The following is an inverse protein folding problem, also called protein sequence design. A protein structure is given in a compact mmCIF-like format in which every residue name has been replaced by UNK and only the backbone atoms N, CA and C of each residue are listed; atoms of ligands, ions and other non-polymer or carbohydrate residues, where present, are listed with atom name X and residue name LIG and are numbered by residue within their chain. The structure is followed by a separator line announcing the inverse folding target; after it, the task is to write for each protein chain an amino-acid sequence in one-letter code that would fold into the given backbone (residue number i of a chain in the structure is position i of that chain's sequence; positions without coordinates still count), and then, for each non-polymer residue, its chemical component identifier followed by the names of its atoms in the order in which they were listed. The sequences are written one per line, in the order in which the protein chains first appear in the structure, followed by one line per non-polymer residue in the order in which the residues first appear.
data_IF_759127056280
#
_entry.id   IF_759127056280
#
_cell.length_a   1.000
_cell.length_b   1.000
_cell.length_c   1.000
_cell.angle_alpha   90.00
_cell.angle_beta   90.00
_cell.angle_gamma   90.00
#
_symmetry.space_group_name_H-M   'P 1'
#
loop_
_entity.id
_entity.type
_entity.pdbx_description
1 polymer ?
#
# COMPACT_ATOMS: atom_id res chain seq x y z
N UNK A 1 -28.57 53.49 5.45
CA UNK A 1 -27.86 52.22 6.20
C UNK A 1 -26.54 52.20 6.13
N UNK A 2 -25.54 52.49 6.94
CA UNK A 2 -24.17 52.11 6.28
C UNK A 2 -23.82 50.55 6.78
N UNK A 3 -23.38 49.84 5.58
CA UNK A 3 -22.81 48.86 5.15
C UNK A 3 -22.14 48.02 6.11
N UNK A 4 -22.90 46.82 7.24
CA UNK A 4 -21.56 46.31 8.17
C UNK A 4 -20.74 45.66 7.49
N UNK A 5 -19.04 45.74 7.20
CA UNK A 5 -18.35 45.28 6.75
C UNK A 5 -17.95 44.01 7.51
N UNK A 6 -18.40 42.85 7.58
CA UNK A 6 -17.90 41.64 7.96
C UNK A 6 -16.86 41.83 8.07
N UNK A 7 -15.64 41.36 9.34
CA UNK A 7 -14.05 41.02 9.37
C UNK A 7 -13.87 40.10 8.49
N UNK A 8 -13.27 40.06 7.47
CA UNK A 8 -13.20 39.17 6.81
C UNK A 8 -11.99 38.30 7.45
N UNK A 9 -11.48 37.42 8.20
CA UNK A 9 -10.95 36.36 8.66
C UNK A 9 -9.62 35.87 7.57
N UNK A 10 -8.78 36.66 7.54
CA UNK A 10 -7.79 36.42 6.71
C UNK A 10 -6.90 35.11 7.01
N UNK A 11 -7.01 34.04 6.95
CA UNK A 11 -6.10 32.82 7.39
C UNK A 11 -5.12 33.57 7.36
N UNK A 12 -4.55 33.16 8.31
CA UNK A 12 -2.63 33.60 8.37
C UNK A 12 -1.93 32.86 7.59
N UNK A 13 -1.46 34.26 6.56
CA UNK A 13 -0.69 32.97 5.59
C UNK A 13 1.09 33.21 5.80
N UNK A 14 1.28 31.83 5.37
CA UNK A 14 3.05 31.15 5.77
C UNK A 14 3.77 31.47 4.52
N UNK A 15 5.51 31.88 4.43
CA UNK A 15 6.02 31.80 3.11
C UNK A 15 6.45 30.04 2.98
N UNK A 16 6.53 29.83 2.03
CA UNK A 16 6.69 28.43 1.71
C UNK A 16 8.00 28.50 0.69
N UNK A 17 9.31 27.50 1.16
CA UNK A 17 10.24 27.80 0.39
C UNK A 17 10.85 26.46 -0.30
N UNK A 18 10.44 25.34 -0.09
CA UNK A 18 10.08 23.65 -0.19
C UNK A 18 10.59 23.86 -1.88
N UNK A 19 11.78 22.72 -2.15
CA UNK A 19 11.79 22.41 -3.34
C UNK A 19 11.28 21.44 -4.20
N UNK A 20 10.48 20.36 -3.42
CA UNK A 20 9.67 19.23 -4.01
C UNK A 20 8.55 19.86 -4.57
N UNK A 21 8.09 21.06 -4.74
CA UNK A 21 7.04 22.11 -5.01
C UNK A 21 7.59 23.21 -5.91
N UNK A 22 9.14 23.56 -6.10
CA UNK A 22 9.74 24.60 -6.99
C UNK A 22 9.23 26.11 -6.12
N UNK A 23 8.74 25.84 -4.68
CA UNK A 23 8.04 26.77 -4.35
C UNK A 23 9.63 28.06 -4.01
N UNK A 24 10.25 27.80 -3.58
CA UNK A 24 11.57 28.53 -4.01
C UNK A 24 11.60 29.07 -5.15
N UNK A 25 11.53 28.38 -6.17
CA UNK A 25 11.53 29.26 -7.26
C UNK A 25 10.67 30.23 -8.43
N UNK A 26 9.41 30.41 -6.84
CA UNK A 26 8.72 31.47 -7.81
C UNK A 26 9.02 32.65 -6.75
N UNK A 27 8.03 33.90 -6.80
CA UNK A 27 7.97 35.20 -5.74
C UNK A 27 6.47 35.55 -6.08
N UNK A 28 6.67 35.96 -5.12
CA UNK A 28 5.43 36.87 -4.24
C UNK A 28 5.72 38.28 -3.80
N UNK A 29 4.78 39.33 -4.22
CA UNK A 29 4.83 40.30 -3.81
C UNK A 29 3.60 40.87 -2.83
N UNK A 30 4.77 41.19 -1.40
CA UNK A 30 4.07 41.46 -0.35
C UNK A 30 3.39 43.33 -0.33
N UNK A 31 2.23 43.63 0.71
CA UNK A 31 1.37 44.32 0.76
C UNK A 31 2.20 45.54 0.40
N UNK A 32 3.62 45.51 -0.05
CA UNK A 32 4.31 47.04 -0.14
C UNK A 32 4.78 46.74 -1.81
N UNK A 33 4.57 46.21 -2.10
CA UNK A 33 4.45 45.68 -3.88
C UNK A 33 6.14 45.01 -3.73
N UNK A 34 7.03 45.03 -2.95
CA UNK A 34 8.23 44.11 -2.86
C UNK A 34 7.92 42.80 -3.18
N UNK A 35 8.63 42.18 -4.24
CA UNK A 35 9.00 40.80 -4.30
C UNK A 35 9.82 40.26 -3.68
N UNK A 36 9.26 38.59 -2.88
CA UNK A 36 10.24 38.08 -2.11
C UNK A 36 10.46 36.41 -2.40
N UNK A 37 10.86 35.87 -2.53
CA UNK A 37 11.01 34.44 -3.29
C UNK A 37 9.92 33.85 -2.01
N UNK A 38 9.74 32.65 -2.96
CA UNK A 38 8.77 31.59 -2.26
C UNK A 38 6.93 32.18 -2.45
N UNK A 39 6.36 31.07 -2.06
CA UNK A 39 4.76 31.15 -2.40
C UNK A 39 3.93 31.47 -0.71
N UNK A 40 2.88 32.66 -0.77
CA UNK A 40 2.07 32.12 0.52
C UNK A 40 1.07 31.75 0.56
N UNK A 41 1.34 30.87 1.12
CA UNK A 41 0.45 29.08 1.52
C UNK A 41 -0.55 29.15 2.59
N UNK A 42 -1.35 28.59 3.30
CA UNK A 42 -1.57 27.97 4.59
C UNK A 42 -0.46 27.29 5.24
N UNK A 43 -0.39 27.37 6.59
CA UNK A 43 0.36 27.04 7.52
C UNK A 43 0.43 25.13 7.01
N UNK A 44 -1.00 24.74 6.83
CA UNK A 44 -1.30 22.84 6.97
C UNK A 44 -0.48 22.90 5.32
N UNK A 45 -0.78 23.38 4.68
CA UNK A 45 0.06 23.19 3.18
C UNK A 45 1.68 23.33 3.03
N UNK A 46 2.13 24.43 4.03
CA UNK A 46 3.54 24.30 4.64
C UNK A 46 4.06 22.55 4.78
N UNK A 47 3.46 22.98 5.72
CA UNK A 47 3.95 21.64 6.76
C UNK A 47 3.83 20.25 5.84
N UNK A 48 2.76 19.99 4.59
CA UNK A 48 2.48 18.86 3.62
C UNK A 48 3.82 19.06 2.96
N UNK A 49 3.99 20.20 2.19
CA UNK A 49 4.99 20.70 1.38
C UNK A 49 6.49 20.26 2.21
N UNK A 50 7.14 20.76 3.40
CA UNK A 50 8.01 20.19 4.21
C UNK A 50 8.16 18.67 4.19
N UNK A 51 7.14 17.63 4.43
CA UNK A 51 7.26 16.41 4.70
C UNK A 51 7.20 15.66 3.14
N UNK A 52 6.96 16.68 2.06
CA UNK A 52 7.02 15.63 0.51
C UNK A 52 9.09 16.51 0.63
N UNK A 53 9.33 17.77 1.18
CA UNK A 53 11.30 17.66 0.79
C UNK A 53 11.97 16.76 1.44
N UNK A 54 11.52 16.52 2.71
CA UNK A 54 11.56 15.27 3.46
C UNK A 54 12.26 13.96 2.87
N UNK A 55 11.16 13.65 2.33
CA UNK A 55 10.82 12.19 1.32
C UNK A 55 12.06 12.25 0.25
N UNK A 56 12.02 13.93 -0.57
CA UNK A 56 12.65 14.04 -1.62
C UNK A 56 13.69 14.21 -0.96
N UNK A 57 14.77 14.42 -0.05
CA UNK A 57 15.68 14.35 0.55
C UNK A 57 16.54 13.07 0.48
N UNK A 58 15.55 12.15 1.53
CA UNK A 58 16.06 10.54 1.45
C UNK A 58 16.03 10.08 -0.06
N UNK A 59 15.25 10.24 -0.76
CA UNK A 59 15.73 9.61 -2.65
C UNK A 59 16.22 10.36 -3.09
N UNK A 60 17.03 11.84 -3.04
CA UNK A 60 18.32 12.57 -3.43
C UNK A 60 19.50 12.35 -2.67
N UNK A 61 19.69 11.55 -1.48
CA UNK A 61 20.99 11.48 -1.08
C UNK A 61 21.37 10.56 -2.15
N UNK A 62 22.39 10.71 -2.86
CA UNK A 62 23.33 9.69 -3.81
C UNK A 62 23.96 9.00 -2.52
N UNK A 63 23.78 7.80 -3.24
CA UNK A 63 24.69 6.51 -2.52
C UNK A 63 26.28 7.06 -2.60
N UNK A 64 26.48 7.85 -0.91
CA UNK A 64 27.58 7.95 -0.55
C UNK A 64 27.81 6.86 0.80
N UNK A 65 27.23 5.41 -0.19
CA UNK A 65 27.87 4.23 0.50
C UNK A 65 29.09 4.60 -0.06
N UNK A 66 30.23 5.06 0.71
CA UNK A 66 31.28 4.63 0.81
C UNK A 66 31.68 2.87 0.57
N UNK A 67 32.20 2.59 -0.04
CA UNK A 67 31.78 0.78 -0.73
C UNK A 67 33.09 0.70 0.68
N UNK A 68 33.06 0.85 2.06
CA UNK A 68 33.57 -0.24 2.57
C UNK A 68 33.20 -1.44 2.06
N UNK A 69 33.36 -2.22 1.57
CA UNK A 69 33.39 -3.97 2.12
C UNK A 69 33.16 -4.38 3.69
N UNK A 70 31.62 -3.98 3.61
CA UNK A 70 31.39 -4.96 4.85
C UNK A 70 30.63 -6.01 4.59
N UNK A 71 31.82 -6.86 4.03
CA UNK A 71 31.04 -8.51 4.89
C UNK A 71 31.08 -8.64 6.11
N UNK A 72 30.11 -7.78 6.77
CA UNK A 72 29.95 -8.10 8.21
C UNK A 72 28.59 -9.16 7.51
N UNK A 73 28.64 -10.11 8.22
CA UNK A 73 28.13 -11.43 8.48
C UNK A 73 26.52 -10.90 8.68
N UNK A 74 25.60 -11.53 7.63
CA UNK A 74 24.07 -10.84 7.87
C UNK A 74 23.69 -12.11 8.61
N UNK A 75 24.34 -13.17 9.27
CA UNK A 75 23.78 -13.75 10.18
C UNK A 75 23.95 -13.04 11.79
N UNK A 76 24.54 -12.22 12.24
CA UNK A 76 24.95 -11.75 13.61
C UNK A 76 23.11 -10.69 13.63
N UNK A 77 22.94 -10.20 12.61
CA UNK A 77 21.56 -9.00 12.53
C UNK A 77 20.30 -10.08 12.64
N UNK A 78 20.54 -11.05 12.24
CA UNK A 78 19.08 -12.27 12.32
C UNK A 78 18.64 -12.54 13.64
N UNK A 79 19.76 -13.05 14.27
CA UNK A 79 20.15 -13.84 15.49
C UNK A 79 19.49 -13.09 16.78
N UNK A 80 20.12 -11.42 16.34
CA UNK A 80 19.66 -10.39 17.52
C UNK A 80 18.28 -9.79 17.65
N UNK A 81 17.51 -10.52 16.40
CA UNK A 81 15.77 -9.41 16.06
C UNK A 81 15.36 -11.21 16.49
N UNK A 82 15.88 -11.90 16.28
CA UNK A 82 15.24 -13.64 16.92
C UNK A 82 15.21 -13.94 18.47
N UNK A 83 16.51 -13.22 19.30
CA UNK A 83 16.31 -13.22 20.65
C UNK A 83 15.29 -13.32 20.96
N UNK A 84 14.58 -11.93 21.12
CA UNK A 84 13.70 -11.83 22.08
C UNK A 84 12.28 -12.37 21.67
N UNK A 85 11.95 -12.83 20.61
CA UNK A 85 11.04 -14.27 20.22
C UNK A 85 11.28 -15.27 20.99
N UNK A 86 12.38 -15.91 20.66
CA UNK A 86 12.92 -17.23 21.63
C UNK A 86 12.76 -17.13 22.81
N UNK A 87 12.35 -15.88 23.65
CA UNK A 87 12.36 -15.63 25.26
C UNK A 87 11.41 -16.08 25.40
N UNK A 88 10.18 -15.61 24.19
CA UNK A 88 8.50 -15.70 24.12
C UNK A 88 8.21 -16.80 24.22
N UNK A 89 8.57 -18.12 24.38
CA UNK A 89 8.56 -19.61 24.18
C UNK A 89 7.03 -19.89 23.57
N UNK A 90 6.72 -18.94 22.15
CA UNK A 90 5.66 -18.62 21.25
C UNK A 90 6.01 -20.20 20.02
N UNK A 91 5.44 -21.37 21.00
CA UNK A 91 5.63 -22.77 20.63
C UNK A 91 5.74 -22.49 18.94
N UNK A 92 7.08 -23.09 18.42
CA UNK A 92 7.47 -24.10 17.42
C UNK A 92 6.21 -25.37 17.71
N UNK A 93 5.80 -25.78 16.51
CA UNK A 93 4.67 -26.63 16.52
C UNK A 93 5.19 -28.44 16.57
N UNK A 94 4.47 -29.07 17.18
CA UNK A 94 5.42 -30.06 17.49
C UNK A 94 5.72 -30.80 16.13
N UNK A 95 6.82 -31.19 16.18
CA UNK A 95 7.05 -32.03 14.64
C UNK A 95 6.73 -33.37 14.23
N UNK A 96 5.73 -33.49 13.14
CA UNK A 96 4.77 -34.42 13.18
C UNK A 96 5.95 -36.00 13.22
N UNK A 97 5.62 -37.13 13.94
CA UNK A 97 6.21 -38.06 13.96
C UNK A 97 5.74 -38.88 12.83
N UNK A 98 6.63 -39.48 12.05
CA UNK A 98 6.09 -40.20 10.52
C UNK A 98 5.87 -41.91 11.57
N UNK A 99 4.40 -41.84 12.22
CA UNK A 99 3.96 -43.42 11.91
C UNK A 99 3.16 -43.76 10.85
N UNK A 100 3.23 -44.71 10.24
CA UNK A 100 2.98 -45.51 9.23
C UNK A 100 2.10 -46.81 10.11
N UNK A 101 0.57 -47.09 9.49
CA UNK A 101 -0.08 -48.16 9.11
C UNK A 101 -1.39 -47.52 8.59
N UNK A 102 -1.65 -47.85 7.47
CA UNK A 102 -1.94 -48.78 6.07
C UNK A 102 -2.80 -49.43 7.36
N UNK A 103 -4.64 -49.47 6.25
CA UNK A 103 -5.08 -50.38 5.80
C UNK A 103 -6.34 -50.37 5.58
N UNK A 104 -6.91 -50.78 4.50
CA UNK A 104 -8.26 -50.94 3.80
C UNK A 104 -10.31 -50.40 4.62
N UNK A 105 -9.99 -49.75 3.80
CA UNK A 105 -11.65 -50.64 3.40
C UNK A 105 -12.47 -49.52 2.57
N UNK A 106 -13.83 -50.33 1.78
CA UNK A 106 -14.84 -50.38 1.24
C UNK A 106 -16.06 -49.26 1.80
N UNK A 107 -16.47 -48.38 1.24
CA UNK A 107 -18.08 -49.16 0.76
C UNK A 107 -18.46 -47.56 0.31
N UNK A 108 -19.33 -47.50 -0.88
CA UNK A 108 -20.09 -47.96 -1.62
C UNK A 108 -21.55 -47.07 -0.47
N UNK A 109 -22.45 -46.28 -2.28
CA UNK A 109 -23.93 -46.08 -1.69
C UNK A 109 -24.50 -44.33 -0.72
N UNK A 110 -25.50 -43.81 -1.09
CA UNK A 110 -26.39 -43.67 -2.19
C UNK A 110 -27.31 -42.86 -2.03
N UNK A 111 -28.33 -42.10 -2.44
CA UNK A 111 -29.14 -40.94 -2.49
C UNK A 111 -29.40 -39.86 -1.05
N UNK A 112 -29.74 -38.77 -1.36
CA UNK A 112 -30.67 -38.68 -2.19
C UNK A 112 -30.75 -36.95 -2.23
N UNK A 113 -32.07 -36.18 -3.03
CA UNK A 113 -32.75 -35.23 -2.89
C UNK A 113 -32.45 -33.70 -1.60
N UNK A 114 -32.11 -32.92 -2.77
CA UNK A 114 -33.68 -31.89 -2.88
C UNK A 114 -33.52 -30.76 -3.80
N UNK A 115 -34.12 -30.57 -4.86
CA UNK A 115 -34.40 -29.64 -5.61
C UNK A 115 -35.47 -28.93 -5.40
N UNK A 116 -34.89 -27.48 -5.74
CA UNK A 116 -35.92 -26.10 -5.18
C UNK A 116 -35.36 -25.13 -6.63
N UNK A 117 -35.97 -25.53 -7.30
CA UNK A 117 -36.29 -24.74 -8.89
C UNK A 117 -37.02 -23.16 -8.45
N UNK A 118 -36.56 -21.84 -8.66
CA UNK A 118 -37.15 -20.96 -8.51
C UNK A 118 -36.76 -20.60 -10.30
N UNK A 119 -38.33 -20.48 -11.47
CA UNK A 119 -37.86 -19.56 -12.80
C UNK A 119 -38.48 -18.13 -12.79
N UNK A 120 -37.30 -16.98 -13.66
CA UNK A 120 -38.05 -16.09 -13.89
C UNK A 120 -36.88 -15.75 -14.70
N UNK A 121 -37.58 -15.64 -15.98
CA UNK A 121 -36.87 -14.58 -17.29
C UNK A 121 -35.69 -14.33 -18.15
N UNK A 122 -35.72 -15.03 -19.01
CA UNK A 122 -35.01 -14.57 -20.06
C UNK A 122 -35.24 -13.31 -20.98
N UNK A 123 -34.54 -12.61 -20.77
CA UNK A 123 -34.41 -11.26 -21.93
C UNK A 123 -33.14 -11.68 -22.84
N UNK A 124 -33.07 -11.91 -24.03
CA UNK A 124 -33.09 -12.31 -25.01
C UNK A 124 -32.09 -10.57 -25.63
N UNK A 125 -30.79 -10.21 -25.13
CA UNK A 125 -30.16 -9.21 -25.37
C UNK A 125 -28.83 -9.54 -26.46
N UNK A 126 -29.01 -9.40 -27.57
CA UNK A 126 -28.47 -9.75 -28.85
C UNK A 126 -26.63 -9.09 -28.71
N UNK A 127 -26.45 -10.50 -28.17
CA UNK A 127 -24.66 -9.98 -28.21
C UNK A 127 -23.81 -10.03 -29.60
N UNK A 128 -23.93 -8.71 -29.94
CA UNK A 128 -22.96 -8.60 -31.26
C UNK A 128 -21.73 -9.51 -30.86
N UNK A 129 -21.46 -10.54 -31.99
CA UNK A 129 -19.35 -11.03 -32.08
C UNK A 129 -18.71 -10.20 -31.86
N UNK A 130 -17.99 -9.40 -31.31
CA UNK A 130 -16.81 -9.35 -31.51
C UNK A 130 -15.36 -9.90 -31.32
N UNK A 131 -15.14 -10.23 -32.46
CA UNK A 131 -14.15 -10.81 -32.76
C UNK A 131 -12.49 -10.09 -31.83
N UNK A 132 -12.02 -11.18 -30.97
CA UNK A 132 -11.19 -10.20 -30.05
C UNK A 132 -10.11 -9.74 -30.57
N UNK A 133 -10.03 -8.62 -31.07
CA UNK A 133 -9.22 -7.68 -32.20
C UNK A 133 -7.98 -7.40 -30.78
N UNK A 134 -6.77 -8.48 -31.55
CA UNK A 134 -5.12 -8.53 -30.87
C UNK A 134 -4.73 -7.23 -30.71
N UNK A 135 -5.01 -6.38 -29.57
CA UNK A 135 -4.55 -5.34 -28.78
C UNK A 135 -3.23 -5.62 -28.98
N UNK A 136 -2.54 -5.13 -29.81
CA UNK A 136 -0.87 -4.99 -29.38
C UNK A 136 -0.29 -4.09 -28.19
N UNK A 137 -0.13 -5.06 -27.67
CA UNK A 137 -0.28 -4.31 -26.14
C UNK A 137 1.71 -3.86 -26.54
N UNK A 138 1.39 -1.97 -26.29
CA UNK A 138 2.34 -1.19 -26.26
C UNK A 138 3.32 -2.12 -25.20
N UNK A 139 4.84 -2.62 -25.46
CA UNK A 139 5.70 -3.03 -24.68
C UNK A 139 5.80 -2.34 -23.05
N UNK A 140 5.80 -2.78 -22.35
CA UNK A 140 5.05 -2.01 -20.94
C UNK A 140 7.05 -1.46 -20.39
N UNK A 141 7.19 0.06 -20.58
CA UNK A 141 8.24 0.15 -19.96
C UNK A 141 8.91 -0.60 -19.08
N UNK A 142 10.13 -1.41 -18.78
CA UNK A 142 10.25 -1.89 -18.16
C UNK A 142 11.46 -1.09 -17.27
N UNK A 143 10.74 -0.81 -15.67
CA UNK A 143 11.42 -0.15 -14.99
C UNK A 143 13.17 -0.09 -14.69
N UNK A 144 13.50 0.44 -14.67
CA UNK A 144 15.18 0.63 -14.69
C UNK A 144 15.50 -0.10 -12.96
N UNK A 145 14.94 0.24 -11.93
CA UNK A 145 15.32 -0.70 -11.22
C UNK A 145 14.63 -2.26 -10.95
N UNK A 146 13.89 -2.54 -12.15
CA UNK A 146 13.10 -3.83 -11.96
C UNK A 146 14.51 -4.84 -12.42
N UNK A 147 15.35 -4.42 -13.85
CA UNK A 147 16.27 -4.65 -14.26
C UNK A 147 17.94 -4.89 -13.36
N UNK A 148 17.85 -4.10 -12.40
CA UNK A 148 18.99 -3.71 -11.64
C UNK A 148 18.64 -5.18 -10.62
N UNK A 149 17.11 -4.83 -9.48
CA UNK A 149 17.38 -6.30 -8.86
C UNK A 149 17.19 -7.73 -9.82
N UNK A 150 16.54 -7.83 -10.82
CA UNK A 150 17.14 -9.17 -11.48
C UNK A 150 18.49 -9.41 -11.40
N UNK A 151 19.46 -8.66 -11.76
CA UNK A 151 21.00 -8.83 -11.79
C UNK A 151 21.37 -8.87 -10.86
N UNK A 152 20.93 -8.73 -9.67
CA UNK A 152 21.24 -8.71 -8.15
C UNK A 152 20.64 -10.26 -7.91
N UNK A 153 20.29 -11.11 -9.13
CA UNK A 153 20.14 -12.49 -8.10
C UNK A 153 18.06 -12.44 -7.30
N UNK A 154 17.54 -11.45 -7.39
CA UNK A 154 16.25 -11.57 -7.08
C UNK A 154 15.27 -12.08 -7.89
N UNK A 155 14.50 -12.45 -7.63
CA UNK A 155 13.07 -13.17 -7.93
C UNK A 155 12.28 -12.05 -8.39
N UNK A 156 12.35 -11.87 -10.07
CA UNK A 156 11.62 -10.50 -9.96
C UNK A 156 10.34 -11.59 -10.36
N UNK A 157 8.99 -10.98 -9.88
CA UNK A 157 7.53 -11.49 -10.14
C UNK A 157 6.97 -10.37 -11.18
N UNK A 158 6.60 -11.53 -12.24
CA UNK A 158 5.56 -10.36 -13.52
C UNK A 158 4.48 -10.17 -12.77
N UNK A 159 4.24 -8.80 -12.61
CA UNK A 159 2.98 -8.50 -12.50
C UNK A 159 1.79 -8.15 -13.23
N UNK A 160 2.13 -8.27 -14.52
CA UNK A 160 1.62 -7.50 -16.10
C UNK A 160 0.44 -8.16 -16.30
N UNK A 161 0.04 -9.34 -15.86
CA UNK A 161 -0.74 -10.21 -16.06
C UNK A 161 -1.83 -9.60 -14.86
N UNK A 162 -1.58 -9.27 -13.50
CA UNK A 162 -2.39 -8.47 -12.78
C UNK A 162 -2.78 -6.84 -12.94
N UNK A 163 -2.16 -6.22 -13.88
CA UNK A 163 -2.61 -5.12 -14.39
C UNK A 163 -3.56 -4.87 -15.70
N UNK A 164 -4.00 -6.02 -16.12
CA UNK A 164 -5.51 -6.02 -16.85
C UNK A 164 -6.74 -6.45 -16.27
N UNK A 165 -6.98 -6.14 -15.23
CA UNK A 165 -7.76 -5.58 -14.26
C UNK A 165 -8.81 -4.90 -14.77
N UNK A 166 -9.82 -5.19 -15.84
CA UNK A 166 -10.85 -3.89 -16.03
C UNK A 166 -11.56 -3.84 -15.31
N UNK A 167 -11.62 -2.82 -14.06
CA UNK A 167 -12.75 -2.70 -13.36
C UNK A 167 -13.63 -2.61 -13.78
N UNK A 168 -14.11 -2.42 -15.28
CA UNK A 168 -15.25 -1.93 -16.02
C UNK A 168 -16.40 -3.42 -15.59
N UNK A 169 -15.63 -4.80 -15.43
CA UNK A 169 -16.21 -6.21 -15.70
C UNK A 169 -16.90 -6.43 -14.17
N UNK A 170 -16.49 -5.49 -13.31
CA UNK A 170 -16.82 -6.05 -11.89
C UNK A 170 -17.64 -5.35 -11.48
N UNK A 171 -18.84 -6.35 -10.93
CA UNK A 171 -20.34 -5.45 -10.32
C UNK A 171 -19.51 -4.69 -9.21
N UNK A 172 -19.86 -3.33 -8.65
CA UNK A 172 -19.74 -2.37 -7.87
C UNK A 172 -20.02 -2.86 -6.19
N UNK A 173 -21.32 -3.73 -6.34
CA UNK A 173 -21.41 -4.01 -5.13
C UNK A 173 -20.74 -5.38 -4.49
N UNK A 174 -19.81 -6.32 -5.16
CA UNK A 174 -18.56 -6.90 -4.85
C UNK A 174 -17.01 -6.20 -4.17
N UNK A 175 -17.02 -5.50 -5.28
CA UNK A 175 -16.45 -4.20 -5.07
C UNK A 175 -16.16 -3.66 -3.52
N UNK A 176 -17.62 -2.96 -3.19
CA UNK A 176 -18.03 -2.03 -2.25
C UNK A 176 -17.66 -3.56 -0.83
N UNK A 177 -18.21 -4.28 -1.25
CA UNK A 177 -18.10 -5.84 -0.35
C UNK A 177 -16.29 -6.32 0.53
N UNK A 178 -15.51 -6.11 -0.65
CA UNK A 178 -14.35 -6.34 -0.46
C UNK A 178 -13.44 -5.28 -0.03
N UNK A 179 -13.57 -4.11 -0.53
CA UNK A 179 -13.00 -3.23 -0.05
C UNK A 179 -13.17 -2.53 1.67
N UNK A 180 -14.80 -2.42 2.07
CA UNK A 180 -15.20 -2.90 3.35
C UNK A 180 -14.64 -3.60 3.94
N UNK A 181 -14.61 -4.74 3.88
CA UNK A 181 -13.61 -5.99 4.21
C UNK A 181 -12.52 -5.83 4.79
N UNK A 182 -11.51 -5.35 3.34
CA UNK A 182 -10.17 -5.37 3.73
C UNK A 182 -9.88 -4.25 4.52
N UNK A 183 -10.61 -2.64 4.19
CA UNK A 183 -10.74 -1.63 5.33
C UNK A 183 -10.78 -2.01 6.86
N UNK A 184 -11.72 -2.91 7.24
CA UNK A 184 -12.03 -3.47 8.82
C UNK A 184 -10.79 -4.57 8.76
N UNK A 185 -10.25 -5.93 8.02
CA UNK A 185 -9.29 -6.00 8.80
C UNK A 185 -8.10 -5.21 9.11
N UNK A 186 -7.84 -4.35 7.90
CA UNK A 186 -6.54 -3.09 8.53
C UNK A 186 -7.14 -2.80 9.50
N UNK A 187 -7.95 -2.18 10.07
CA UNK A 187 -8.17 -1.38 11.73
C UNK A 187 -8.53 -2.56 12.70
N UNK A 188 -8.49 -4.08 11.93
CA UNK A 188 -8.37 -4.58 13.28
C UNK A 188 -7.41 -5.46 13.54
N UNK A 189 -6.73 -5.70 12.61
CA UNK A 189 -4.85 -5.76 12.48
C UNK A 189 -4.34 -4.65 13.35
N UNK A 190 -4.69 -3.46 12.88
CA UNK A 190 -4.29 -2.27 13.52
C UNK A 190 -4.32 -1.78 14.82
N UNK A 191 -5.58 -2.32 15.03
CA UNK A 191 -6.10 -2.01 16.72
C UNK A 191 -5.09 -2.60 17.49
N UNK A 192 -5.58 -4.36 17.01
CA UNK A 192 -4.71 -5.61 17.90
C UNK A 192 -2.71 -5.02 17.98
N UNK A 193 -2.39 -4.61 16.97
CA UNK A 193 -1.13 -4.31 17.03
C UNK A 193 -1.34 -2.66 18.25
N UNK A 194 -1.81 -1.60 18.48
CA UNK A 194 -1.93 -0.53 19.22
C UNK A 194 -2.10 -0.95 20.37
N UNK A 195 -3.11 -1.83 20.80
CA UNK A 195 -3.28 -2.63 21.97
C UNK A 195 -1.95 -3.39 22.74
N UNK A 196 -1.55 -3.88 21.76
CA UNK A 196 -0.35 -4.92 22.65
C UNK A 196 0.66 -3.86 22.71
N UNK A 197 1.16 -3.06 21.76
CA UNK A 197 2.01 -2.02 22.19
C UNK A 197 1.79 -0.84 23.52
N UNK A 198 0.41 -0.94 23.63
CA UNK A 198 0.19 -0.07 24.97
C UNK A 198 -0.07 -1.04 26.05
N UNK A 199 0.20 -2.26 25.81
CA UNK A 199 0.57 -3.45 27.29
C UNK A 199 2.01 -3.38 27.05
N UNK A 200 2.21 -3.47 25.63
CA UNK A 200 4.23 -3.56 26.52
C UNK A 200 4.65 -2.57 27.39
N UNK A 201 4.29 -1.06 26.81
CA UNK A 201 4.51 0.04 27.37
C UNK A 201 4.22 0.15 28.91
N UNK A 202 3.08 -0.76 29.43
CA UNK A 202 2.55 -0.11 30.67
C UNK A 202 3.39 -1.65 31.45
N UNK A 203 3.55 -2.84 30.76
CA UNK A 203 4.63 -3.82 31.60
C UNK A 203 6.09 -3.10 31.80
N UNK A 204 6.72 -1.99 31.19
CA UNK A 204 8.29 -1.57 31.33
C UNK A 204 8.22 -0.42 32.16
N UNK A 205 7.31 -0.10 32.84
CA UNK A 205 7.05 0.85 33.79
C UNK A 205 7.00 0.07 35.31
#
# INVERSE_FOLDING_TARGET
MPQRQTPTNQSHRVVCLCTSYECGDQEYADANGVYHPGVEVLPETRDAHQRADFRNDYVKSPDNTTSYSRQASIDSAQEDLLSPLRLLHIASAPSPSPDSHQLDDQNQTTEDVSTLALPVESSTDDVTNHSPQRSESNPAKTCSQAVLAKSSGHKVFDCDHYHTFELKSMNPLILHVALTAAILDIFGRSSNSITSWILDINHYY
#
